data_IF_910880966069
#
_entry.id   IF_910880966069
#
_cell.length_a   1.000
_cell.length_b   1.000
_cell.length_c   1.000
_cell.angle_alpha   90.00
_cell.angle_beta   90.00
_cell.angle_gamma   90.00
#
_symmetry.space_group_name_H-M   'P 1'
#
loop_
_entity.id
_entity.type
_entity.pdbx_description
1 polymer ?
#
# COMPACT_ATOMS: atom_id res chain seq x y z
N UNK A 1 -15.05 4.43 45.08
CA UNK A 1 -13.80 4.03 44.42
C UNK A 1 -14.13 2.67 43.41
N UNK A 2 -14.33 2.24 42.50
CA UNK A 2 -14.68 0.50 41.86
C UNK A 2 -13.26 0.19 41.76
N UNK A 3 -12.74 -1.11 41.84
CA UNK A 3 -11.59 -1.10 41.18
C UNK A 3 -12.74 -2.61 40.29
N UNK A 4 -13.13 -2.61 38.91
CA UNK A 4 -13.26 -3.80 38.15
C UNK A 4 -12.24 -4.66 37.46
N UNK A 5 -12.06 -5.87 38.43
CA UNK A 5 -11.03 -6.17 37.47
C UNK A 5 -11.71 -7.18 36.26
N UNK A 6 -11.12 -6.55 35.27
CA UNK A 6 -11.12 -7.27 33.89
C UNK A 6 -10.94 -8.61 34.29
N UNK A 7 -11.57 -9.88 33.25
CA UNK A 7 -11.43 -11.17 32.97
C UNK A 7 -10.39 -11.12 32.23
N UNK A 8 -9.11 -11.98 32.08
CA UNK A 8 -8.31 -12.09 31.28
C UNK A 8 -8.63 -13.41 30.27
N UNK A 9 -8.93 -12.79 29.00
CA UNK A 9 -9.26 -13.34 27.54
C UNK A 9 -8.01 -14.60 27.71
N UNK A 10 -8.95 -16.13 28.20
CA UNK A 10 -7.89 -17.47 27.56
C UNK A 10 -7.44 -16.86 26.03
N UNK A 11 -6.33 -17.25 25.95
CA UNK A 11 -5.63 -17.40 24.96
C UNK A 11 -6.27 -18.53 24.15
N UNK A 12 -6.70 -18.77 23.30
CA UNK A 12 -6.62 -19.99 22.20
C UNK A 12 -5.40 -20.28 21.36
N UNK A 13 -5.68 -21.36 22.06
CA UNK A 13 -4.69 -22.50 21.79
C UNK A 13 -4.20 -22.36 20.22
N UNK A 14 -3.45 -21.66 19.90
CA UNK A 14 -3.21 -22.11 18.32
C UNK A 14 -2.41 -23.40 17.77
N UNK A 15 -3.19 -24.38 17.60
CA UNK A 15 -2.29 -26.16 17.43
C UNK A 15 -1.46 -26.09 16.37
N UNK A 16 -0.52 -25.82 16.25
CA UNK A 16 0.48 -25.50 15.77
C UNK A 16 0.62 -27.23 14.38
N UNK A 17 -0.13 -26.34 13.35
CA UNK A 17 -0.19 -27.80 12.30
C UNK A 17 1.27 -27.72 11.35
N UNK A 18 1.47 -28.86 11.98
CA UNK A 18 2.43 -29.66 11.58
C UNK A 18 3.12 -30.40 10.12
N UNK A 19 2.46 -29.41 8.57
CA UNK A 19 2.07 -30.70 7.70
C UNK A 19 3.03 -31.45 7.59
N UNK A 20 2.70 -32.94 7.86
CA UNK A 20 3.22 -33.80 7.03
C UNK A 20 3.91 -33.67 6.05
N UNK A 21 6.04 -33.22 5.45
CA UNK A 21 6.11 -32.28 4.73
C UNK A 21 5.75 -33.26 3.03
N UNK A 22 5.41 -34.96 3.17
CA UNK A 22 4.88 -35.47 1.96
C UNK A 22 3.19 -34.63 1.33
N UNK A 23 2.69 -34.31 1.87
CA UNK A 23 1.16 -33.67 1.84
C UNK A 23 0.89 -32.24 1.06
N UNK A 24 2.10 -31.42 1.72
CA UNK A 24 2.37 -30.56 0.68
C UNK A 24 3.06 -30.77 -0.48
N UNK A 25 3.54 -31.57 -0.93
CA UNK A 25 3.83 -31.95 -2.12
C UNK A 25 2.82 -32.76 -2.86
N UNK A 26 1.29 -32.11 -2.66
CA UNK A 26 0.65 -32.91 -3.92
C UNK A 26 -0.15 -31.91 -4.38
N UNK A 27 -0.40 -32.32 -5.73
CA UNK A 27 -0.88 -31.09 -6.73
C UNK A 27 -1.90 -30.43 -5.97
N UNK A 28 -2.37 -29.29 -6.08
CA UNK A 28 -3.54 -28.23 -5.97
C UNK A 28 -4.66 -28.99 -7.12
N UNK A 29 -5.58 -28.99 -6.13
CA UNK A 29 -6.97 -29.27 -6.98
C UNK A 29 -7.25 -28.00 -8.21
N UNK A 30 -8.26 -28.26 -9.27
CA UNK A 30 -7.86 -27.34 -10.37
C UNK A 30 -9.01 -26.08 -9.49
N UNK A 31 -9.94 -26.32 -9.06
CA UNK A 31 -10.90 -25.11 -8.44
C UNK A 31 -9.62 -24.33 -7.38
N UNK A 32 -8.74 -24.50 -6.77
CA UNK A 32 -7.97 -23.74 -5.94
C UNK A 32 -6.84 -22.86 -7.03
N UNK A 33 -6.39 -23.37 -8.24
CA UNK A 33 -5.68 -22.89 -8.87
C UNK A 33 -6.21 -21.85 -9.86
N UNK A 34 -7.58 -22.07 -10.43
CA UNK A 34 -8.70 -21.40 -10.75
C UNK A 34 -9.05 -20.16 -10.25
N UNK A 35 -9.11 -20.31 -8.60
CA UNK A 35 -9.33 -19.51 -7.87
C UNK A 35 -8.49 -18.18 -7.68
N UNK A 36 -7.02 -18.87 -7.13
CA UNK A 36 -5.80 -17.85 -7.39
C UNK A 36 -5.32 -17.31 -8.95
N UNK A 37 -5.90 -17.59 -10.40
CA UNK A 37 -5.78 -17.40 -11.49
C UNK A 37 -6.48 -16.36 -11.32
N UNK A 38 -7.96 -16.17 -10.78
CA UNK A 38 -8.71 -15.15 -10.75
C UNK A 38 -8.62 -13.97 -9.90
N UNK A 39 -8.36 -14.01 -8.67
CA UNK A 39 -7.39 -13.74 -7.99
C UNK A 39 -6.25 -12.54 -8.76
N UNK A 40 -6.09 -13.44 -8.85
CA UNK A 40 -4.43 -12.71 -10.01
C UNK A 40 -4.92 -12.02 -11.39
N UNK A 41 -5.48 -12.18 -11.88
CA UNK A 41 -6.92 -11.73 -12.96
C UNK A 41 -6.47 -10.25 -12.31
N UNK A 42 -6.81 -9.56 -11.25
CA UNK A 42 -6.95 -8.35 -11.00
C UNK A 42 -8.05 -7.82 -11.38
N UNK A 43 -8.25 -6.57 -11.37
CA UNK A 43 -9.37 -5.46 -11.89
C UNK A 43 -9.29 -5.52 -12.79
N UNK A 44 -10.59 -5.80 -13.81
CA UNK A 44 -10.83 -5.71 -14.96
C UNK A 44 -10.91 -3.65 -15.01
N UNK A 45 -10.85 -3.37 -16.62
CA UNK A 45 -10.10 -2.28 -17.20
C UNK A 45 -11.34 -1.38 -16.71
N UNK A 46 -12.76 -1.77 -16.99
CA UNK A 46 -14.00 -0.92 -16.80
C UNK A 46 -14.04 -0.47 -15.28
N UNK A 47 -13.92 -1.54 -14.22
CA UNK A 47 -14.28 -1.63 -13.05
C UNK A 47 -12.86 -0.43 -12.37
N UNK A 48 -11.58 -0.33 -13.02
CA UNK A 48 -10.39 0.26 -12.53
C UNK A 48 -10.42 1.82 -12.90
N UNK A 49 -10.79 1.59 -14.04
CA UNK A 49 -11.11 3.13 -14.99
C UNK A 49 -12.51 3.84 -14.22
N UNK A 50 -13.53 3.11 -13.62
CA UNK A 50 -14.43 3.61 -12.76
C UNK A 50 -14.12 3.77 -11.18
N UNK A 51 -12.98 3.38 -10.61
CA UNK A 51 -12.63 3.48 -9.24
C UNK A 51 -11.39 4.90 -9.36
N UNK A 52 -11.09 5.10 -10.51
CA UNK A 52 -9.85 5.74 -10.95
C UNK A 52 -11.12 7.71 -10.85
N UNK A 53 -12.07 7.21 -11.55
CA UNK A 53 -12.78 8.52 -11.96
C UNK A 53 -13.62 9.28 -10.23
N UNK A 54 -13.68 8.31 -9.77
CA UNK A 54 -14.33 8.30 -8.28
C UNK A 54 -13.72 8.89 -7.18
N UNK A 55 -12.11 8.27 -7.11
CA UNK A 55 -11.28 9.04 -6.30
C UNK A 55 -10.74 9.68 -6.81
N UNK A 56 -10.22 10.63 -7.86
CA UNK A 56 -10.28 11.83 -8.65
C UNK A 56 -11.27 12.89 -7.96
N UNK A 57 -12.63 12.28 -8.39
CA UNK A 57 -13.55 13.30 -7.87
C UNK A 57 -13.74 13.85 -6.17
N UNK A 58 -13.66 12.33 -5.69
CA UNK A 58 -13.14 12.77 -4.24
C UNK A 58 -11.88 13.60 -4.21
N UNK A 59 -11.24 13.61 -4.43
CA UNK A 59 -10.05 14.55 -4.14
C UNK A 59 -10.46 16.15 -4.40
N UNK A 60 -10.99 16.29 -6.11
CA UNK A 60 -10.90 17.70 -6.73
C UNK A 60 -12.32 18.30 -5.45
N UNK A 61 -13.43 17.37 -4.95
CA UNK A 61 -14.13 17.63 -4.39
C UNK A 61 -13.95 18.16 -2.96
N UNK A 62 -12.96 17.39 -2.51
CA UNK A 62 -12.81 17.84 -0.96
C UNK A 62 -11.29 18.74 -0.75
N UNK A 63 -10.72 18.69 -1.50
CA UNK A 63 -9.27 19.34 -1.40
C UNK A 63 -9.25 20.25 -2.97
N UNK A 64 -9.97 20.23 -3.53
CA UNK A 64 -10.00 21.24 -4.47
C UNK A 64 -8.42 20.70 -5.96
N UNK A 65 -7.75 20.17 -5.65
CA UNK A 65 -6.62 19.58 -6.55
C UNK A 65 -6.69 17.87 -6.47
N UNK A 66 -5.77 17.24 -6.85
CA UNK A 66 -5.69 15.93 -7.48
C UNK A 66 -4.16 15.86 -7.85
N UNK A 67 -3.97 14.52 -6.84
CA UNK A 67 -2.58 14.66 -6.96
C UNK A 67 -1.85 13.88 -8.18
N UNK A 68 -0.78 13.83 -8.72
CA UNK A 68 -0.16 13.20 -9.45
C UNK A 68 -0.08 11.79 -9.13
N UNK A 69 0.40 11.75 -8.07
CA UNK A 69 0.02 10.00 -7.20
C UNK A 69 1.33 10.11 -6.14
N UNK A 70 1.43 9.04 -5.15
CA UNK A 70 2.14 8.98 -4.24
C UNK A 70 4.13 8.45 -4.51
N UNK A 71 4.29 9.04 -3.32
CA UNK A 71 5.97 8.82 -3.42
C UNK A 71 6.05 7.65 -1.86
N UNK A 72 6.74 6.95 -1.79
CA UNK A 72 6.50 6.18 -0.51
C UNK A 72 7.90 5.17 -0.27
N UNK A 73 7.72 4.48 0.62
CA UNK A 73 9.26 3.87 1.10
C UNK A 73 9.01 2.45 0.43
N UNK A 74 10.20 1.84 -0.29
CA UNK A 74 10.09 0.34 -0.88
C UNK A 74 10.69 -0.48 0.06
N UNK A 75 9.35 -1.64 0.43
CA UNK A 75 9.46 -2.64 1.54
C UNK A 75 10.14 -3.99 0.83
N UNK A 76 10.28 -4.13 -0.89
CA UNK A 76 10.77 -5.13 -1.44
C UNK A 76 12.19 -5.50 -1.38
N UNK A 77 12.66 -4.68 -0.38
CA UNK A 77 14.37 -5.03 -0.23
C UNK A 77 15.07 -4.71 -0.76
N UNK A 78 16.36 -4.94 -1.01
CA UNK A 78 17.73 -4.31 -1.80
C UNK A 78 17.57 -4.76 -3.26
N UNK A 79 17.87 -4.09 -4.37
CA UNK A 79 18.22 -2.24 -4.20
C UNK A 79 17.64 -1.52 -4.06
N UNK A 80 16.62 -1.87 -4.15
CA UNK A 80 14.43 -0.95 -4.10
C UNK A 80 14.57 -0.47 -2.59
N UNK A 81 14.53 1.00 -2.54
CA UNK A 81 14.54 1.78 -1.47
C UNK A 81 12.89 2.52 -1.46
N UNK A 82 12.87 2.97 -2.60
CA UNK A 82 11.30 4.10 -2.77
C UNK A 82 11.14 3.46 -3.77
N UNK A 83 9.80 3.84 -3.93
CA UNK A 83 8.52 3.83 -5.05
C UNK A 83 7.46 4.63 -5.29
N UNK A 84 7.51 4.85 -6.67
CA UNK A 84 6.34 5.91 -6.67
C UNK A 84 4.67 5.02 -7.37
N UNK A 85 3.67 5.24 -7.02
CA UNK A 85 2.39 4.56 -7.06
C UNK A 85 1.74 5.67 -7.56
N UNK A 86 0.66 5.21 -8.33
CA UNK A 86 -0.65 6.18 -9.10
C UNK A 86 -1.52 6.04 -7.82
N UNK A 87 -2.73 7.07 -8.02
CA UNK A 87 -3.80 7.34 -7.40
C UNK A 87 -4.46 5.89 -6.39
N UNK A 88 -3.77 4.62 -7.07
CA UNK A 88 -4.89 3.39 -6.35
C UNK A 88 -3.22 2.51 -5.21
N UNK A 89 -2.88 3.84 -4.95
CA UNK A 89 -1.26 3.27 -4.66
C UNK A 89 -0.85 1.73 -5.11
N UNK A 90 -0.83 1.57 -6.54
CA UNK A 90 -0.41 0.41 -7.17
C UNK A 90 0.72 0.91 -7.80
N UNK A 91 2.11 0.62 -8.03
CA UNK A 91 3.07 1.03 -7.77
C UNK A 91 3.64 0.96 -9.50
N UNK A 92 3.77 2.07 -9.70
CA UNK A 92 4.54 2.53 -11.18
C UNK A 92 5.95 2.31 -11.22
N UNK A 93 6.82 2.61 -10.26
CA UNK A 93 8.21 2.60 -10.71
C UNK A 93 8.60 2.22 -8.70
N UNK A 94 9.98 1.58 -9.15
CA UNK A 94 10.49 1.28 -7.64
C UNK A 94 11.88 2.04 -8.22
N UNK A 95 12.88 2.85 -7.34
CA UNK A 95 13.83 3.47 -7.38
C UNK A 95 14.76 2.04 -6.27
N UNK A 96 16.12 2.20 -6.58
CA UNK A 96 17.48 2.34 -6.03
C UNK A 96 18.13 3.44 -5.27
N UNK A 97 19.19 3.67 -4.81
CA UNK A 97 19.14 5.19 -4.00
C UNK A 97 20.24 5.71 -4.81
N UNK A 98 20.57 4.99 -5.99
CA UNK A 98 21.60 6.39 -7.15
C UNK A 98 20.23 6.53 -8.35
N UNK A 99 19.13 6.20 -8.44
CA UNK A 99 18.37 6.04 -9.70
C UNK A 99 17.21 7.33 -9.51
N UNK A 100 17.63 8.26 -11.12
CA UNK A 100 16.64 9.45 -10.91
C UNK A 100 15.64 9.33 -10.78
N UNK A 101 15.23 10.27 -9.71
CA UNK A 101 13.46 10.34 -9.29
C UNK A 101 13.05 11.84 -10.16
N UNK A 102 11.85 11.44 -11.15
CA UNK A 102 11.52 12.28 -11.99
C UNK A 102 11.20 13.45 -11.28
N UNK A 103 11.07 14.96 -11.22
CA UNK A 103 10.19 15.80 -10.57
C UNK A 103 8.68 15.90 -10.97
N UNK A 104 8.05 15.94 -10.04
CA UNK A 104 8.26 16.67 -9.03
C UNK A 104 8.55 15.88 -7.81
N UNK A 105 8.32 13.92 -8.18
CA UNK A 105 8.56 13.33 -7.34
C UNK A 105 9.51 13.47 -6.58
N UNK A 106 10.85 13.66 -7.23
CA UNK A 106 11.90 13.79 -6.90
C UNK A 106 11.93 14.53 -5.38
N UNK A 107 11.20 15.54 -5.18
CA UNK A 107 11.37 16.48 -3.87
C UNK A 107 10.44 15.77 -2.76
N UNK A 108 9.69 14.75 -2.57
CA UNK A 108 9.04 13.73 -2.03
C UNK A 108 10.10 13.16 -1.21
N UNK A 109 11.40 13.09 -1.71
CA UNK A 109 12.01 11.43 -1.77
C UNK A 109 12.73 11.84 -0.46
N UNK A 110 13.02 12.93 0.47
CA UNK A 110 13.86 12.56 1.56
C UNK A 110 12.96 12.87 2.63
N UNK A 111 11.50 13.49 2.33
CA UNK A 111 10.74 13.19 3.22
C UNK A 111 10.28 11.61 3.77
N UNK A 112 9.84 10.80 2.66
CA UNK A 112 9.89 9.51 2.62
C UNK A 112 11.16 8.58 3.57
N UNK A 113 11.54 8.74 3.11
CA UNK A 113 13.10 8.13 3.71
C UNK A 113 13.23 8.84 5.54
N UNK A 114 12.72 9.71 5.95
CA UNK A 114 12.46 9.72 7.62
C UNK A 114 12.01 8.75 8.22
N UNK A 115 11.08 8.10 7.26
CA UNK A 115 10.34 6.41 8.00
C UNK A 115 8.72 7.36 8.72
N UNK A 116 8.75 8.80 8.83
CA UNK A 116 7.48 9.16 9.41
C UNK A 116 6.16 8.83 8.72
N UNK A 117 6.45 8.79 7.86
CA UNK A 117 5.24 8.91 6.82
C UNK A 117 4.75 7.48 5.88
N UNK A 118 3.10 7.54 5.72
CA UNK A 118 3.69 5.94 4.77
C UNK A 118 3.26 6.55 3.30
N UNK A 119 3.29 7.23 2.51
CA UNK A 119 3.66 7.73 1.44
C UNK A 119 3.34 9.56 1.91
N UNK A 120 3.83 10.32 0.71
CA UNK A 120 3.77 11.32 0.25
C UNK A 120 3.27 12.20 -0.91
N UNK A 121 1.79 12.57 -0.88
CA UNK A 121 0.98 12.80 -2.02
C UNK A 121 1.73 13.88 -2.87
N UNK A 122 1.54 13.80 -4.05
CA UNK A 122 3.09 14.98 -5.08
C UNK A 122 1.92 15.61 -5.96
N UNK A 123 1.49 16.37 -5.79
CA UNK A 123 0.95 17.38 -6.91
C UNK A 123 1.60 17.85 -7.82
N UNK A 124 1.13 18.59 -8.96
CA UNK A 124 1.31 19.21 -10.08
C UNK A 124 2.06 20.59 -9.73
N UNK A 125 1.29 21.50 -8.77
CA UNK A 125 1.62 22.62 -8.59
C UNK A 125 3.38 22.86 -7.39
N UNK A 126 3.85 21.35 -7.07
CA UNK A 126 5.45 21.12 -6.32
C UNK A 126 4.87 20.70 -4.93
N UNK A 127 3.67 21.08 -4.64
CA UNK A 127 3.27 20.25 -3.04
C UNK A 127 3.13 19.53 -3.13
N UNK A 128 3.63 19.19 -1.83
CA UNK A 128 4.14 17.43 -0.85
C UNK A 128 3.13 17.50 0.19
N UNK A 129 2.22 16.71 0.20
CA UNK A 129 1.47 16.35 1.45
C UNK A 129 2.03 14.98 2.28
N UNK A 130 2.66 14.94 3.32
CA UNK A 130 3.35 13.78 3.96
C UNK A 130 1.75 13.18 4.63
N UNK A 131 1.61 12.12 4.34
CA UNK A 131 0.46 11.22 4.60
C UNK A 131 1.01 10.50 6.11
N UNK A 132 0.62 10.51 7.34
CA UNK A 132 0.45 9.17 8.42
C UNK A 132 -0.29 8.23 8.12
N UNK A 133 -0.08 7.27 8.87
CA UNK A 133 -0.26 6.12 8.81
C UNK A 133 -2.38 5.97 9.37
N UNK A 134 -2.35 6.65 10.24
CA UNK A 134 -4.02 7.14 10.18
C UNK A 134 -4.24 7.96 9.27
N UNK A 135 -3.94 8.27 8.36
CA UNK A 135 -4.67 9.11 7.04
C UNK A 135 -4.16 10.51 7.65
N UNK A 136 -3.88 11.44 8.81
CA UNK A 136 -3.65 12.51 9.13
C UNK A 136 -2.42 13.00 8.05
N UNK A 137 -2.79 14.59 7.29
CA UNK A 137 -1.52 15.06 6.54
C UNK A 137 -0.63 16.03 7.90
N UNK A 138 0.76 15.26 7.54
CA UNK A 138 1.63 16.47 8.36
C UNK A 138 1.22 17.76 8.29
N UNK A 139 1.72 18.82 9.12
CA UNK A 139 1.53 20.20 9.14
C UNK A 139 3.32 20.97 8.87
#
# INVERSE_FOLDING_TARGET
MGLDARPAVAGQDQKRFTPVRRQLRKPRHAGLVEAVHRLDAGLDTATRAQLDGWIRAEYESEFGDVPLGMFALCHLGPPYIDHRLDLFQSIVEHYAPADPVPEPFARARMLVRTGAYDFVEVYASGELRPVLHDGSVAA
#
